data_IF_956419098280
#
_entry.id   IF_956419098280
#
_cell.length_a   1.000
_cell.length_b   1.000
_cell.length_c   1.000
_cell.angle_alpha   90.00
_cell.angle_beta   90.00
_cell.angle_gamma   90.00
#
_symmetry.space_group_name_H-M   'P 1'
#
loop_
_entity.id
_entity.type
_entity.pdbx_description
1 polymer ?
#
# COMPACT_ATOMS: atom_id res chain seq x y z
N UNK A 1 14.51 -4.51 8.75
CA UNK A 1 13.46 -3.98 9.59
C UNK A 1 12.74 -3.69 8.64
N UNK A 2 12.95 -3.27 7.13
CA UNK A 2 11.48 -3.22 6.35
C UNK A 2 10.68 -4.29 6.30
N UNK A 3 10.86 -5.63 6.79
CA UNK A 3 10.21 -7.23 6.46
C UNK A 3 9.11 -6.94 7.50
N UNK A 4 8.77 -6.55 8.31
CA UNK A 4 7.83 -6.97 9.47
C UNK A 4 6.43 -6.35 9.34
N UNK A 5 6.99 -4.66 9.07
CA UNK A 5 5.52 -3.53 8.03
C UNK A 5 5.09 -4.48 7.22
N UNK A 6 5.70 -5.17 6.18
CA UNK A 6 5.09 -5.90 4.78
C UNK A 6 4.52 -6.83 5.73
N UNK A 7 5.33 -7.88 5.68
CA UNK A 7 4.36 -9.51 6.73
C UNK A 7 3.32 -8.74 7.58
N UNK A 8 2.92 -7.87 8.18
CA UNK A 8 2.22 -7.75 8.56
C UNK A 8 0.83 -7.05 7.60
N UNK A 9 1.02 -6.73 7.05
CA UNK A 9 0.43 -6.15 5.38
C UNK A 9 -0.03 -7.22 4.73
N UNK A 10 0.63 -8.03 4.80
CA UNK A 10 0.35 -9.37 3.83
C UNK A 10 -0.57 -10.36 4.24
N UNK A 11 -0.29 -10.30 5.92
CA UNK A 11 -1.04 -11.43 7.05
C UNK A 11 -2.59 -10.71 7.19
N UNK A 12 -2.59 -9.28 6.87
CA UNK A 12 -4.21 -8.83 7.44
C UNK A 12 -5.23 -9.17 6.78
N UNK A 13 -6.31 -9.16 7.50
CA UNK A 13 -7.67 -9.21 7.23
C UNK A 13 -8.16 -8.18 7.14
N UNK A 14 -9.76 -8.12 6.28
CA UNK A 14 -10.24 -6.86 5.96
C UNK A 14 -10.60 -6.15 7.03
N UNK A 15 -10.99 -7.08 8.19
CA UNK A 15 -11.41 -6.80 10.03
C UNK A 15 -9.86 -6.00 10.64
N UNK A 16 -9.00 -6.54 9.98
CA UNK A 16 -7.71 -5.55 10.18
C UNK A 16 -6.90 -4.70 9.79
N UNK A 17 -7.53 -4.00 8.60
CA UNK A 17 -7.24 -3.48 7.91
C UNK A 17 -7.16 -1.81 8.33
N UNK A 18 -8.11 -1.38 9.33
CA UNK A 18 -7.79 0.21 9.91
C UNK A 18 -6.39 0.28 10.56
N UNK A 19 -6.13 -0.68 11.34
CA UNK A 19 -5.27 -0.86 12.60
C UNK A 19 -3.69 -1.01 11.73
N UNK A 20 -4.01 -1.92 10.37
CA UNK A 20 -2.37 -2.30 9.63
C UNK A 20 -2.50 -1.06 8.96
N UNK A 21 -3.19 -0.34 8.76
CA UNK A 21 -3.13 0.82 7.64
C UNK A 21 -2.38 1.92 8.52
N UNK A 22 -2.89 1.95 9.76
CA UNK A 22 -2.55 3.33 10.60
C UNK A 22 -1.13 3.10 10.66
N UNK A 23 -0.72 1.66 11.34
CA UNK A 23 1.31 1.33 11.20
C UNK A 23 1.94 1.61 9.43
N UNK A 24 1.01 1.09 8.68
CA UNK A 24 1.87 1.16 7.59
C UNK A 24 2.52 3.08 7.19
N UNK A 25 0.85 3.92 7.48
CA UNK A 25 0.91 5.44 7.61
C UNK A 25 2.14 6.17 8.41
N UNK A 26 2.28 5.37 9.90
CA UNK A 26 3.11 5.75 10.48
C UNK A 26 4.55 5.13 10.25
N UNK A 27 4.86 3.84 9.92
CA UNK A 27 6.16 3.59 9.09
C UNK A 27 6.52 4.58 8.21
N UNK A 28 5.72 4.35 7.02
CA UNK A 28 6.02 5.53 6.37
C UNK A 28 6.55 7.17 6.80
N UNK A 29 6.06 7.59 7.35
CA UNK A 29 5.70 8.83 8.17
C UNK A 29 7.41 8.79 9.00
N UNK A 30 7.89 7.87 9.84
CA UNK A 30 8.48 7.90 10.49
C UNK A 30 10.09 7.61 9.40
N UNK A 31 9.73 6.85 8.44
CA UNK A 31 10.79 6.53 7.34
C UNK A 31 11.64 7.71 6.68
N UNK A 32 10.38 9.00 6.74
CA UNK A 32 10.50 10.57 6.21
C UNK A 32 10.12 10.31 5.08
N UNK A 33 9.36 8.96 4.19
CA UNK A 33 9.23 8.69 3.12
C UNK A 33 7.41 9.96 2.80
N UNK A 34 6.93 9.87 3.48
CA UNK A 34 5.72 10.88 3.44
C UNK A 34 5.86 12.99 4.62
N UNK A 35 5.10 13.21 4.36
CA UNK A 35 5.30 14.76 5.03
C UNK A 35 4.40 14.91 5.92
N UNK A 36 4.43 15.33 7.02
CA UNK A 36 3.50 15.78 8.62
C UNK A 36 2.45 16.09 8.29
N UNK A 37 2.28 16.62 6.54
CA UNK A 37 0.60 17.18 5.80
C UNK A 37 -0.02 15.65 5.84
N UNK A 38 0.79 14.58 4.33
CA UNK A 38 0.54 13.54 3.79
C UNK A 38 -0.15 12.56 5.32
N UNK A 39 0.84 12.44 6.36
CA UNK A 39 0.37 11.30 7.40
C UNK A 39 -0.71 11.86 7.99
N UNK A 40 -0.56 13.30 8.56
CA UNK A 40 -2.48 13.61 8.73
C UNK A 40 -3.68 13.56 8.23
N UNK A 41 -3.55 13.32 7.35
CA UNK A 41 -4.34 13.22 6.09
C UNK A 41 -4.80 11.76 5.79
N UNK A 42 -3.57 10.89 5.29
CA UNK A 42 -4.02 9.24 5.62
C UNK A 42 -4.87 9.00 7.00
N UNK A 43 -3.98 9.31 8.12
CA UNK A 43 -4.83 9.12 9.05
C UNK A 43 -6.48 9.25 9.10
N UNK A 44 -6.57 10.75 9.12
CA UNK A 44 -7.80 11.35 8.78
C UNK A 44 -8.59 10.30 7.91
N UNK A 45 -8.34 9.61 6.87
CA UNK A 45 -8.82 8.78 5.68
C UNK A 45 -9.31 7.46 6.47
N UNK A 46 -7.99 6.41 7.46
CA UNK A 46 -8.53 5.96 7.84
C UNK A 46 -9.18 5.42 8.74
N UNK A 47 -9.25 6.75 9.56
CA UNK A 47 -10.54 6.76 10.64
C UNK A 47 -11.83 7.09 10.15
N UNK A 48 -12.12 7.53 9.42
CA UNK A 48 -13.59 7.96 8.41
C UNK A 48 -13.66 6.70 7.83
N UNK A 49 -12.75 5.82 7.29
CA UNK A 49 -13.24 4.23 7.02
C UNK A 49 -12.92 4.20 4.94
N UNK A 50 -12.27 5.47 4.90
CA UNK A 50 -11.72 5.84 3.21
C UNK A 50 -10.17 5.13 2.63
N UNK A 51 -10.37 3.62 3.44
CA UNK A 51 -9.06 2.70 3.33
C UNK A 51 -8.10 3.02 2.22
N UNK A 52 -9.03 3.37 0.95
CA UNK A 52 -8.05 2.96 -0.10
C UNK A 52 -7.66 4.54 -0.62
N UNK A 53 -8.25 5.75 -0.13
CA UNK A 53 -8.04 7.16 -0.15
C UNK A 53 -6.57 7.39 0.53
N UNK A 54 -6.80 6.48 1.71
CA UNK A 54 -5.71 6.70 2.93
C UNK A 54 -4.31 5.78 2.23
N UNK A 55 -4.53 4.60 1.19
CA UNK A 55 -3.60 3.98 0.94
C UNK A 55 -2.85 4.76 -0.48
N UNK A 56 -3.79 5.46 -1.15
CA UNK A 56 -3.15 6.76 -2.68
C UNK A 56 -2.36 7.41 -1.69
N UNK A 57 -2.60 7.83 -0.61
CA UNK A 57 -1.43 9.20 0.40
C UNK A 57 -0.12 8.18 0.47
N UNK A 58 0.16 7.12 0.29
CA UNK A 58 1.36 6.63 0.79
C UNK A 58 2.16 6.21 -1.19
N UNK A 59 1.15 6.35 -1.87
CA UNK A 59 1.94 6.54 -3.66
C UNK A 59 2.92 7.22 -3.79
N UNK A 60 4.55 7.11 -3.98
CA UNK A 60 5.38 7.90 -3.98
C UNK A 60 5.43 8.83 -5.02
N UNK A 61 5.45 10.06 -4.70
CA UNK A 61 5.32 11.27 -6.13
C UNK A 61 6.00 10.62 -7.22
N UNK A 62 5.14 10.85 -8.68
CA UNK A 62 5.80 10.34 -9.99
C UNK A 62 5.19 9.21 -10.02
N UNK A 63 4.75 8.58 -9.45
CA UNK A 63 4.36 7.14 -9.70
C UNK A 63 2.80 6.58 -10.48
N UNK A 64 2.25 6.27 -10.83
CA UNK A 64 1.13 6.07 -11.51
C UNK A 64 1.20 4.75 -10.55
N UNK A 65 -0.47 3.99 -10.58
CA UNK A 65 -1.41 3.26 -9.83
C UNK A 65 -2.03 2.65 -9.97
N UNK A 66 -2.68 1.35 -10.00
CA UNK A 66 -3.96 1.05 -10.54
C UNK A 66 -3.89 -0.30 -9.52
N UNK A 67 -5.24 -0.11 -9.16
CA UNK A 67 -5.77 -1.83 -8.19
C UNK A 67 -7.19 -2.19 -9.32
N UNK A 68 -7.00 -3.44 -9.13
CA UNK A 68 -8.12 -4.18 -9.78
C UNK A 68 -8.15 -5.61 -8.67
N UNK A 69 -9.23 -6.33 -9.48
CA UNK A 69 -9.38 -7.48 -8.97
C UNK A 69 -8.17 -8.83 -9.82
N UNK A 70 -8.01 -10.08 -9.21
CA UNK A 70 -7.38 -10.95 -10.12
C UNK A 70 -7.48 -12.01 -9.69
N UNK A 71 -8.05 -13.00 -10.14
CA UNK A 71 -8.44 -14.78 -10.09
C UNK A 71 -6.72 -14.61 -9.33
N UNK A 72 -6.34 -15.12 -8.36
CA UNK A 72 -5.38 -15.56 -8.05
C UNK A 72 -4.95 -16.78 -8.60
N UNK A 73 -4.53 -17.01 -9.41
CA UNK A 73 -4.16 -18.44 -10.06
C UNK A 73 -4.03 -19.62 -9.30
N UNK A 74 -2.97 -19.61 -8.40
CA UNK A 74 -2.78 -20.55 -7.49
C UNK A 74 -3.45 -20.99 -6.40
N UNK A 75 -4.38 -20.24 -5.39
CA UNK A 75 -5.29 -20.38 -4.23
C UNK A 75 -6.63 -20.09 -4.43
N UNK A 76 -7.10 -19.61 -5.29
CA UNK A 76 -9.00 -20.04 -5.66
C UNK A 76 -9.53 -18.92 -4.66
N UNK A 77 -8.83 -17.70 -4.13
CA UNK A 77 -9.43 -17.09 -3.26
C UNK A 77 -9.23 -15.97 -3.94
N UNK A 78 -10.12 -14.96 -4.31
CA UNK A 78 -10.10 -13.88 -4.84
C UNK A 78 -9.20 -12.77 -4.02
N UNK A 79 -8.50 -12.18 -4.73
CA UNK A 79 -7.02 -11.47 -4.37
C UNK A 79 -7.26 -10.06 -4.89
N UNK A 80 -7.35 -8.74 -4.26
CA UNK A 80 -7.22 -7.05 -5.00
C UNK A 80 -5.66 -7.69 -5.29
N UNK A 81 -5.16 -6.89 -6.28
CA UNK A 81 -4.08 -6.93 -6.59
C UNK A 81 -3.82 -4.96 -6.88
N UNK A 82 -2.78 -4.70 -6.48
CA UNK A 82 -1.89 -3.21 -6.79
C UNK A 82 -1.00 -3.73 -7.92
N UNK A 83 -0.77 -2.39 -8.43
CA UNK A 83 0.21 -1.89 -9.45
C UNK A 83 0.57 -0.73 -8.94
N UNK A 84 1.72 -0.32 -9.19
CA UNK A 84 2.86 0.45 -8.98
C UNK A 84 3.74 0.58 -9.88
N UNK A 85 3.53 1.86 -10.80
CA UNK A 85 5.03 2.01 -11.97
C UNK A 85 5.57 3.33 -11.71
N UNK A 86 6.77 3.12 -11.67
CA UNK A 86 7.42 4.73 -12.38
C UNK A 86 7.85 4.92 -13.24
N UNK A 87 7.03 6.18 -14.03
CA UNK A 87 7.70 6.95 -15.06
C UNK A 87 8.27 7.50 -15.55
N UNK A 88 9.06 7.80 -14.68
CA UNK A 88 11.01 8.71 -14.37
C UNK A 88 12.06 7.55 -15.11
N UNK A 89 11.63 5.96 -14.78
CA UNK A 89 13.02 4.90 -15.43
C UNK A 89 12.44 4.23 -16.56
N UNK A 90 13.51 4.19 -17.33
CA UNK A 90 13.39 3.42 -18.91
C UNK A 90 12.95 1.35 -18.20
N UNK A 91 13.50 1.35 -17.37
CA UNK A 91 13.19 0.18 -16.70
C UNK A 91 11.79 0.35 -15.82
N UNK A 92 10.83 -0.25 -16.01
CA UNK A 92 9.47 -0.90 -15.62
C UNK A 92 9.42 -1.63 -14.05
N UNK A 93 9.67 -0.63 -13.76
CA UNK A 93 9.84 -1.29 -12.05
C UNK A 93 7.88 -1.93 -11.52
N UNK A 94 7.96 -3.13 -11.87
CA UNK A 94 6.34 -3.71 -11.55
C UNK A 94 6.38 -4.16 -10.52
N UNK A 95 5.69 -3.95 -9.29
CA UNK A 95 5.09 -4.61 -7.91
C UNK A 95 4.14 -5.26 -7.63
N UNK A 96 3.84 -6.47 -8.18
CA UNK A 96 2.50 -6.87 -7.77
C UNK A 96 2.50 -7.24 -6.82
N UNK A 97 1.34 -6.42 -5.85
CA UNK A 97 0.63 -7.32 -4.94
C UNK A 97 -0.46 -7.82 -4.72
N UNK A 98 -0.71 -8.48 -3.55
CA UNK A 98 -1.97 -9.19 -3.81
C UNK A 98 -2.65 -9.44 -2.12
N UNK A 99 -3.85 -8.82 -1.90
CA UNK A 99 -4.00 -8.71 -0.51
C UNK A 99 -5.41 -9.31 -0.19
N UNK A 100 -6.04 -9.20 0.35
CA UNK A 100 -7.40 -8.69 1.14
C UNK A 100 -8.50 -8.34 0.36
N UNK A 101 -7.78 -6.61 0.83
CA UNK A 101 -8.41 -5.23 0.36
C UNK A 101 -7.74 -4.69 -0.67
N UNK A 102 -8.48 -4.04 -1.44
CA UNK A 102 -7.44 -2.74 -2.33
C UNK A 102 -6.88 -2.20 -1.70
N UNK A 103 -7.12 -1.44 -0.37
CA UNK A 103 -6.35 -0.69 0.27
C UNK A 103 -5.12 -1.47 1.07
N UNK A 104 -5.03 -2.45 1.17
CA UNK A 104 -3.79 -3.15 1.39
C UNK A 104 -2.98 -3.71 0.93
N UNK A 105 -3.41 -3.90 -0.76
CA UNK A 105 -2.72 -4.24 -1.77
C UNK A 105 -2.17 -3.00 -2.35
N UNK A 106 -2.33 -1.80 -2.41
CA UNK A 106 -2.10 -0.69 -2.55
C UNK A 106 -0.64 -0.46 -1.70
N UNK A 107 -1.12 -0.46 -0.07
CA UNK A 107 -0.10 0.10 0.70
C UNK A 107 0.75 -1.02 1.07
N UNK A 108 0.94 -2.07 0.41
CA UNK A 108 2.22 -3.08 0.50
C UNK A 108 3.18 -2.81 -0.87
N UNK A 109 2.17 -2.38 -2.33
CA UNK A 109 2.67 -1.64 -3.31
C UNK A 109 3.74 -1.01 -2.86
N UNK A 110 2.94 0.38 -1.83
CA UNK A 110 4.02 1.25 -1.80
C UNK A 110 4.91 1.16 -0.60
N UNK A 111 5.16 0.66 0.27
CA UNK A 111 6.30 0.10 1.17
C UNK A 111 6.62 -0.29 0.63
N UNK A 112 6.97 -1.51 -0.36
CA UNK A 112 7.93 -2.20 -1.37
C UNK A 112 8.27 -0.98 -2.29
N UNK A 113 7.76 -0.28 -2.94
CA UNK A 113 8.03 1.10 -4.13
C UNK A 113 9.04 1.92 -2.79
N UNK A 114 8.59 2.40 -2.00
CA UNK A 114 9.73 3.26 -1.27
C UNK A 114 11.12 2.36 -0.07
N UNK A 115 10.68 1.00 -0.14
CA UNK A 115 12.22 0.41 0.47
C UNK A 115 13.11 0.51 -0.80
N UNK A 116 12.69 0.51 -2.22
CA UNK A 116 13.58 0.30 -3.42
C UNK A 116 13.80 2.12 -3.53
N UNK A 117 13.20 2.74 -3.04
CA UNK A 117 14.17 4.30 -3.63
C UNK A 117 15.08 5.07 -2.12
#
# INVERSE_FOLDING_TARGET
MTSDIITQLEAATEADQSTTLMDAVEYAYTRGWITKTVHQKAVLFVVAGAFLDAARTLVPEGWDWRVGESDAPDTGIPKNHAVLRDWGEPDEIYIPTYAPTPALALSIACIKAWGQK
#
